data_IF_764250841107
#
_entry.id   IF_764250841107
#
_cell.length_a   1.000
_cell.length_b   1.000
_cell.length_c   1.000
_cell.angle_alpha   90.00
_cell.angle_beta   90.00
_cell.angle_gamma   90.00
#
_symmetry.space_group_name_H-M   'P 1'
#
loop_
_entity.id
_entity.type
_entity.pdbx_description
1 polymer ?
#
# COMPACT_ATOMS: atom_id res chain seq x y z
N UNK A 1 4.43 6.14 19.36
CA UNK A 1 4.87 6.27 17.87
C UNK A 1 4.23 4.91 17.43
N UNK A 2 3.05 4.70 16.98
CA UNK A 2 2.82 3.77 16.28
C UNK A 2 2.69 3.69 14.83
N UNK A 3 3.48 2.87 13.98
CA UNK A 3 3.99 2.50 13.01
C UNK A 3 2.68 1.86 12.28
N UNK A 4 2.31 2.87 10.89
CA UNK A 4 1.68 2.15 10.46
C UNK A 4 1.53 0.87 9.96
N UNK A 5 0.29 -0.03 9.83
CA UNK A 5 -0.15 -1.43 9.56
C UNK A 5 -0.01 -1.32 8.15
N UNK A 6 -0.07 -0.59 7.07
CA UNK A 6 0.29 -0.89 5.72
C UNK A 6 1.39 0.40 5.38
N UNK A 7 2.69 -0.05 4.50
CA UNK A 7 3.56 1.00 4.08
C UNK A 7 3.06 1.24 2.62
N UNK A 8 2.83 2.51 2.45
CA UNK A 8 2.53 2.85 0.87
C UNK A 8 3.97 3.07 -0.17
N UNK A 9 4.29 2.78 -1.17
CA UNK A 9 5.60 3.33 -1.68
C UNK A 9 5.29 2.96 -3.09
N UNK A 10 6.15 4.41 -4.04
CA UNK A 10 5.70 4.18 -5.63
C UNK A 10 7.05 4.51 -6.06
N UNK A 11 7.51 4.06 -6.84
CA UNK A 11 8.42 3.83 -7.58
C UNK A 11 8.24 3.62 -9.15
N UNK A 12 8.68 5.12 -9.44
CA UNK A 12 9.09 5.43 -10.73
C UNK A 12 9.65 4.82 -11.89
N UNK A 13 9.81 4.48 -12.74
CA UNK A 13 9.83 3.54 -14.25
C UNK A 13 10.40 4.33 -14.92
N UNK A 14 11.24 3.39 -15.68
CA UNK A 14 11.78 4.16 -17.20
C UNK A 14 10.73 4.18 -18.16
N UNK A 15 10.46 5.34 -18.77
CA UNK A 15 9.01 5.43 -19.85
C UNK A 15 7.82 5.84 -19.00
N UNK A 16 8.05 6.68 -18.03
CA UNK A 16 6.68 7.39 -17.44
C UNK A 16 5.54 5.99 -16.97
N UNK A 17 5.57 5.13 -16.29
CA UNK A 17 5.18 4.13 -15.48
C UNK A 17 5.76 4.25 -14.15
N UNK A 18 4.69 3.74 -13.60
CA UNK A 18 5.05 3.72 -12.02
C UNK A 18 4.62 2.47 -11.39
N UNK A 19 5.77 1.88 -10.79
CA UNK A 19 5.02 0.63 -9.64
C UNK A 19 4.67 0.91 -7.91
N UNK A 20 3.31 0.75 -8.02
CA UNK A 20 2.80 1.53 -6.45
C UNK A 20 3.12 -0.37 -5.77
N UNK A 21 3.64 0.00 -4.62
CA UNK A 21 4.17 -0.96 -3.53
C UNK A 21 2.90 -0.59 -2.37
N UNK A 22 2.58 -2.02 -2.05
CA UNK A 22 1.53 -1.87 -0.46
C UNK A 22 2.54 -3.05 -0.09
N UNK A 23 3.18 -2.62 1.39
CA UNK A 23 3.87 -3.04 2.31
C UNK A 23 2.93 -3.58 3.63
N UNK A 24 2.80 -5.00 4.04
CA UNK A 24 2.25 -5.04 5.02
C UNK A 24 3.27 -5.02 6.44
N UNK A 25 3.18 -4.22 7.01
CA UNK A 25 4.04 -4.27 8.25
C UNK A 25 3.28 -4.05 9.80
N UNK A 26 3.20 -5.68 9.99
CA UNK A 26 1.83 -6.13 11.23
C UNK A 26 2.78 -7.37 11.49
N UNK A 27 4.08 -7.17 11.47
CA UNK A 27 4.85 -8.49 11.83
C UNK A 27 4.48 -8.44 13.05
N UNK A 28 3.67 -7.99 14.34
CA UNK A 28 3.38 -8.49 15.62
C UNK A 28 2.02 -9.38 15.36
N UNK A 29 1.44 -8.85 14.46
CA UNK A 29 0.06 -10.11 13.74
C UNK A 29 0.80 -10.92 12.68
N UNK A 30 1.90 -11.25 12.33
CA UNK A 30 1.85 -12.53 11.67
C UNK A 30 2.03 -11.47 9.68
N UNK A 31 1.27 -10.69 9.80
CA UNK A 31 0.94 -9.34 8.67
C UNK A 31 -0.54 -10.01 8.49
N UNK A 32 -1.19 -10.57 9.20
CA UNK A 32 -2.43 -10.92 9.23
C UNK A 32 -3.58 -9.81 8.70
N UNK A 33 -3.99 -10.14 7.46
CA UNK A 33 -5.01 -8.98 7.09
C UNK A 33 -6.03 -8.80 7.35
N UNK A 34 -5.91 -7.54 8.45
CA UNK A 34 -7.10 -7.17 8.87
C UNK A 34 -8.38 -6.17 7.76
N UNK A 35 -9.66 -6.02 8.20
CA UNK A 35 -10.73 -5.43 7.64
C UNK A 35 -10.17 -3.92 7.16
N UNK A 36 -9.63 -3.02 7.89
CA UNK A 36 -9.10 -1.94 7.54
C UNK A 36 -8.14 -2.05 6.91
N UNK A 37 -6.74 -2.92 7.03
CA UNK A 37 -6.10 -2.74 6.02
C UNK A 37 -6.13 -3.13 4.72
N UNK A 38 -7.44 -3.87 4.04
CA UNK A 38 -8.38 -4.07 3.30
C UNK A 38 -8.39 -2.90 2.69
N UNK A 39 -9.15 -2.01 3.63
CA UNK A 39 -9.99 -1.31 3.11
C UNK A 39 -8.99 0.18 2.51
N UNK A 40 -7.74 0.70 3.49
CA UNK A 40 -6.56 1.55 3.31
C UNK A 40 -5.88 0.27 1.94
N UNK A 41 -5.79 -0.54 1.62
CA UNK A 41 -5.43 -0.84 0.36
C UNK A 41 -6.22 -0.71 -0.68
N UNK A 42 -7.36 -0.76 -0.49
CA UNK A 42 -8.50 -0.74 -1.84
C UNK A 42 -7.99 0.43 -2.19
N UNK A 43 -8.54 1.51 -1.34
CA UNK A 43 -8.49 3.11 -1.05
C UNK A 43 -7.47 3.51 -2.04
N UNK A 44 -6.23 3.05 -1.75
CA UNK A 44 -4.97 3.62 -1.96
C UNK A 44 -4.27 2.72 -4.16
N UNK A 45 -5.01 1.68 -3.72
CA UNK A 45 -5.18 1.44 -5.33
C UNK A 45 -6.31 1.84 -6.05
N UNK A 46 -7.18 2.77 -5.98
CA UNK A 46 -8.41 3.23 -6.75
C UNK A 46 -7.75 4.55 -6.80
N UNK A 47 -7.02 4.98 -6.20
CA UNK A 47 -6.29 6.70 -6.03
C UNK A 47 -4.67 5.85 -7.45
N UNK A 48 -3.89 5.14 -6.93
CA UNK A 48 -2.96 4.93 -8.13
C UNK A 48 -3.78 4.29 -9.66
N UNK A 49 -4.81 3.60 -9.61
CA UNK A 49 -5.80 3.77 -10.88
C UNK A 49 -6.36 5.01 -11.57
N UNK A 50 -6.18 5.74 -10.86
CA UNK A 50 -7.02 7.01 -11.19
C UNK A 50 -5.68 7.96 -11.51
N UNK A 51 -4.32 7.59 -11.13
CA UNK A 51 -2.81 8.28 -11.66
C UNK A 51 -2.75 7.96 -12.84
N UNK A 52 -3.21 9.27 -13.99
CA UNK A 52 -2.40 9.40 -15.19
C UNK A 52 -1.22 9.50 -15.48
#
# INVERSE_FOLDING_TARGET
MSEPAVLFNEKVCNGGKKIAIATLNAEKSLNSLSLEMVDLIAAQADKWEQDD
#
